data_IF_746632318251
#
_entry.id   IF_746632318251
#
_cell.length_a   1.000
_cell.length_b   1.000
_cell.length_c   1.000
_cell.angle_alpha   90.00
_cell.angle_beta   90.00
_cell.angle_gamma   90.00
#
_symmetry.space_group_name_H-M   'P 1'
#
loop_
_entity.id
_entity.type
_entity.pdbx_description
1 polymer ?
#
# COMPACT_ATOMS: atom_id res chain seq x y z
N UNK A 1 4.86 -6.09 -17.72
CA UNK A 1 5.03 -5.42 -16.50
C UNK A 1 5.91 -5.72 -15.85
N UNK A 2 7.05 -7.23 -16.58
CA UNK A 2 8.12 -7.56 -15.64
C UNK A 2 9.61 -6.77 -15.97
N UNK A 3 9.19 -6.22 -16.62
CA UNK A 3 10.41 -5.32 -17.77
C UNK A 3 10.50 -3.48 -16.26
N UNK A 4 10.01 -3.99 -15.02
CA UNK A 4 10.55 -2.98 -14.34
C UNK A 4 11.14 -4.28 -13.33
N UNK A 5 12.20 -3.45 -12.13
CA UNK A 5 12.80 -4.03 -10.85
C UNK A 5 11.78 -4.06 -9.88
N UNK A 6 11.05 -2.87 -10.14
CA UNK A 6 10.30 -2.31 -8.73
C UNK A 6 9.40 -1.14 -9.22
N UNK A 7 8.12 -1.91 -8.89
CA UNK A 7 6.83 -0.77 -8.84
C UNK A 7 6.37 -0.10 -7.20
N UNK A 8 6.32 1.01 -6.84
CA UNK A 8 5.85 2.05 -6.10
C UNK A 8 4.05 2.23 -5.99
N UNK A 9 3.10 1.70 -6.04
CA UNK A 9 1.76 1.93 -6.40
C UNK A 9 1.10 2.67 -5.00
N UNK A 10 0.39 3.76 -5.17
CA UNK A 10 0.07 4.56 -4.60
C UNK A 10 -1.51 4.83 -4.59
N UNK A 11 -2.00 4.96 -4.12
CA UNK A 11 -3.93 5.26 -4.03
C UNK A 11 -3.94 6.51 -4.95
N UNK A 12 -4.96 6.72 -6.02
CA UNK A 12 -5.06 7.72 -6.63
C UNK A 12 -5.63 8.99 -5.76
N UNK A 13 -6.21 8.93 -4.33
CA UNK A 13 -6.05 9.74 -3.69
C UNK A 13 -4.94 10.77 -2.93
N UNK A 14 -4.26 10.04 -3.05
CA UNK A 14 -2.85 10.59 -2.33
C UNK A 14 -2.16 11.71 -2.39
N UNK A 15 -1.47 12.52 -1.69
CA UNK A 15 -0.62 13.59 -1.93
C UNK A 15 0.64 13.15 -1.67
N UNK A 16 1.35 13.91 -2.72
CA UNK A 16 3.24 13.44 -2.45
C UNK A 16 3.34 15.05 -2.29
N UNK A 17 3.85 14.81 -1.24
CA UNK A 17 4.97 15.90 -0.04
C UNK A 17 6.33 16.32 -0.76
N UNK A 18 7.31 14.98 -0.91
CA UNK A 18 8.42 14.59 -1.38
C UNK A 18 8.95 13.49 -2.34
N UNK A 19 10.16 13.87 -2.74
CA UNK A 19 10.75 12.79 -3.63
C UNK A 19 10.22 11.14 -3.22
N UNK A 20 9.75 10.46 -3.67
CA UNK A 20 10.28 9.00 -3.30
C UNK A 20 11.39 7.99 -3.90
N UNK A 21 12.31 8.59 -4.57
CA UNK A 21 13.66 8.09 -5.07
C UNK A 21 13.68 7.19 -3.78
N UNK A 22 14.64 7.77 -2.59
CA UNK A 22 14.89 7.23 -1.77
C UNK A 22 14.56 5.71 -0.88
N UNK A 23 12.93 5.59 -1.42
CA UNK A 23 12.82 4.26 -1.02
C UNK A 23 13.04 3.64 -1.92
N UNK A 24 13.08 3.50 -3.44
CA UNK A 24 14.19 2.85 -4.20
C UNK A 24 15.33 2.30 -4.13
N UNK A 25 16.10 3.14 -3.06
CA UNK A 25 17.46 2.86 -3.32
C UNK A 25 18.35 1.98 -2.26
N UNK A 26 17.01 0.86 -1.70
CA UNK A 26 17.60 -0.34 -0.94
C UNK A 26 16.37 -1.64 -1.02
N UNK A 27 16.30 -1.60 -2.11
CA UNK A 27 15.32 -3.16 -2.03
C UNK A 27 15.73 -4.37 -1.42
N UNK A 28 16.51 -4.57 -1.54
CA UNK A 28 17.16 -5.52 -0.52
C UNK A 28 16.31 -5.70 0.91
N UNK A 29 15.78 -4.56 1.24
CA UNK A 29 15.47 -4.22 2.87
C UNK A 29 14.53 -5.20 2.72
N UNK A 30 13.18 -5.55 1.97
CA UNK A 30 11.69 -6.17 1.64
C UNK A 30 12.03 -7.58 1.06
N UNK A 31 13.14 -7.96 0.44
CA UNK A 31 13.58 -9.31 0.21
C UNK A 31 13.16 -10.25 0.92
N UNK A 32 11.95 -10.78 0.68
CA UNK A 32 11.67 -11.92 1.19
C UNK A 32 11.47 -13.56 0.34
N UNK A 33 11.42 -14.42 1.38
CA UNK A 33 11.65 -16.06 0.67
C UNK A 33 10.70 -16.36 0.70
N UNK A 34 9.80 -17.22 -0.63
CA UNK A 34 8.15 -17.67 0.26
C UNK A 34 8.73 -18.69 0.79
N UNK A 35 7.36 -18.74 2.06
CA UNK A 35 8.05 -20.22 2.76
C UNK A 35 7.53 -21.71 2.28
N UNK A 36 6.73 -21.64 0.98
CA UNK A 36 6.53 -22.61 0.36
C UNK A 36 7.16 -22.29 -1.13
N UNK A 37 7.34 -23.71 -1.71
CA UNK A 37 7.63 -23.51 -3.40
C UNK A 37 6.48 -23.71 -3.86
N UNK A 38 5.26 -24.22 -3.84
CA UNK A 38 4.24 -24.52 -4.30
C UNK A 38 2.57 -24.49 -3.77
N UNK A 39 1.94 -24.02 -4.23
CA UNK A 39 0.14 -24.25 -3.11
C UNK A 39 -0.74 -25.16 -4.10
N UNK A 40 -1.51 -25.80 -3.31
CA UNK A 40 -2.55 -26.43 -4.64
C UNK A 40 -3.76 -25.82 -4.20
N UNK A 41 -4.28 -25.24 -5.10
CA UNK A 41 -5.57 -23.79 -5.63
C UNK A 41 -6.62 -25.09 -6.43
N UNK A 42 -7.71 -25.04 -5.38
CA UNK A 42 -9.15 -26.21 -6.67
C UNK A 42 -8.05 -27.05 -7.43
N UNK A 43 -6.93 -27.94 -6.90
CA UNK A 43 -6.48 -29.11 -7.57
C UNK A 43 -5.49 -29.03 -7.95
N UNK A 44 -5.30 -27.12 -8.41
CA UNK A 44 -4.17 -27.05 -9.27
C UNK A 44 -2.97 -26.51 -8.65
N UNK A 45 -1.86 -27.14 -8.86
CA UNK A 45 -0.99 -26.72 -8.59
C UNK A 45 0.16 -25.14 -9.02
N UNK A 46 0.25 -24.39 -8.02
CA UNK A 46 0.41 -23.17 -8.94
C UNK A 46 1.81 -22.58 -7.98
N UNK A 47 2.75 -22.63 -9.09
CA UNK A 47 3.91 -22.27 -8.17
C UNK A 47 4.64 -21.43 -7.62
N UNK A 48 5.34 -20.90 -6.63
CA UNK A 48 5.43 -19.70 -6.07
C UNK A 48 6.67 -18.61 -6.42
N UNK A 49 7.09 -17.99 -6.34
CA UNK A 49 8.53 -17.53 -6.75
C UNK A 49 9.25 -18.14 -5.48
N UNK A 50 10.89 -18.30 -5.42
CA UNK A 50 11.57 -18.30 -4.36
C UNK A 50 11.79 -17.51 -3.86
N UNK A 51 12.23 -16.11 -4.05
CA UNK A 51 11.68 -14.69 -3.26
C UNK A 51 11.13 -13.54 -4.32
N UNK A 52 10.40 -12.45 -3.47
CA UNK A 52 9.60 -11.67 -3.96
C UNK A 52 9.97 -10.84 -2.90
N UNK A 53 9.25 -9.84 -3.29
CA UNK A 53 9.32 -8.37 -2.89
C UNK A 53 7.64 -7.90 -2.65
N UNK A 54 7.18 -7.51 -1.71
CA UNK A 54 5.67 -7.19 -1.29
C UNK A 54 5.86 -6.52 -0.12
N UNK A 55 5.64 -5.41 0.00
CA UNK A 55 6.12 -4.19 1.22
C UNK A 55 5.19 -3.31 1.34
N UNK A 56 4.80 -2.90 2.42
CA UNK A 56 3.87 -1.49 2.43
C UNK A 56 4.04 -1.51 4.35
N UNK A 57 2.31 -0.92 4.34
CA UNK A 57 2.49 -0.54 5.93
C UNK A 57 0.84 -1.37 5.91
N UNK A 58 0.84 -1.20 7.73
CA UNK A 58 -0.07 -1.32 8.28
C UNK A 58 -1.77 -1.20 7.84
N UNK A 59 -3.15 -0.93 8.06
CA UNK A 59 -4.17 -0.42 7.93
C UNK A 59 -3.98 0.17 9.08
N UNK A 60 -4.16 1.53 9.12
CA UNK A 60 -4.84 2.35 10.27
C UNK A 60 -6.34 2.76 10.54
N UNK A 61 -6.37 2.86 12.36
CA UNK A 61 -7.77 3.77 12.29
C UNK A 61 -7.84 4.73 11.61
N UNK A 62 -9.22 5.34 11.08
CA UNK A 62 -9.24 6.72 11.35
C UNK A 62 -9.44 7.80 12.23
N UNK A 63 -9.33 6.94 13.52
CA UNK A 63 -9.18 7.74 14.87
C UNK A 63 -7.55 7.55 15.22
N UNK A 64 -6.67 7.28 14.79
CA UNK A 64 -5.56 7.13 15.25
C UNK A 64 -5.07 8.30 15.90
N UNK A 65 -4.05 7.89 16.92
CA UNK A 65 -3.37 9.28 17.47
C UNK A 65 -2.70 10.12 16.34
N UNK A 66 -2.49 11.55 16.70
CA UNK A 66 -1.29 12.51 15.94
C UNK A 66 -0.13 11.58 16.17
N UNK A 67 0.95 11.05 14.90
CA UNK A 67 2.02 10.36 15.39
C UNK A 67 1.62 8.49 15.79
N UNK A 68 1.38 7.77 15.13
CA UNK A 68 0.70 6.75 15.59
C UNK A 68 1.96 5.49 15.86
N UNK A 69 1.52 4.83 16.86
CA UNK A 69 2.45 3.92 17.64
C UNK A 69 1.74 2.61 17.63
N UNK A 70 2.96 1.36 17.45
CA UNK A 70 1.96 -0.21 17.25
C UNK A 70 1.21 -0.30 18.50
N UNK A 71 -0.17 -0.04 18.96
CA UNK A 71 -1.12 0.08 20.00
C UNK A 71 -2.20 0.09 18.93
N UNK A 72 -3.29 -0.84 19.89
CA UNK A 72 -4.41 -1.32 19.40
C UNK A 72 -5.42 -0.05 18.71
N UNK A 73 -4.92 1.04 19.72
CA UNK A 73 -5.65 2.86 19.38
C UNK A 73 -5.75 2.98 18.20
N UNK A 74 -4.55 2.65 17.70
CA UNK A 74 -3.87 3.13 15.90
C UNK A 74 -4.28 2.55 14.60
N UNK A 75 -3.99 1.09 15.34
CA UNK A 75 -4.46 0.22 14.27
C UNK A 75 -5.34 -0.72 14.31
N UNK A 76 -6.37 -1.46 13.02
CA UNK A 76 -7.44 -1.91 13.33
C UNK A 76 -6.74 -2.91 13.20
N UNK A 77 -5.80 -3.68 12.70
CA UNK A 77 -4.97 -4.73 12.92
C UNK A 77 -3.56 -4.20 12.03
N UNK A 78 -2.90 -5.12 13.28
CA UNK A 78 -0.92 -4.07 12.61
C UNK A 78 -0.51 -5.66 11.42
N UNK A 79 -1.10 -6.22 11.24
CA UNK A 79 -0.96 -7.90 10.07
C UNK A 79 -1.50 -7.43 8.83
N UNK A 80 -3.16 -6.60 9.59
CA UNK A 80 -3.55 -6.21 7.62
C UNK A 80 -2.97 -5.32 6.48
N UNK A 81 -2.53 -5.61 5.51
CA UNK A 81 -1.42 -4.98 4.76
C UNK A 81 -2.68 -4.10 4.50
N UNK A 82 -2.59 -2.60 3.97
CA UNK A 82 -3.25 -1.55 3.17
C UNK A 82 -2.76 -1.36 2.37
N UNK A 83 -3.72 -1.52 1.39
CA UNK A 83 -3.79 -1.56 -0.08
C UNK A 83 -3.10 -0.06 -1.14
N UNK A 84 -2.98 0.95 -0.28
CA UNK A 84 -3.11 2.29 -0.94
C UNK A 84 -1.51 2.74 -0.89
N UNK A 85 -0.58 1.98 -0.37
CA UNK A 85 0.99 2.17 -0.23
C UNK A 85 1.38 1.04 -0.21
N UNK A 86 2.27 0.25 -1.46
CA UNK A 86 3.18 -0.82 -1.53
C UNK A 86 4.31 -1.06 -2.48
N UNK A 87 5.18 -1.45 -2.19
CA UNK A 87 6.14 -1.71 -3.28
C UNK A 87 6.29 -3.15 -3.44
N UNK A 88 6.47 -3.13 -4.89
CA UNK A 88 6.15 -4.68 -5.62
C UNK A 88 7.02 -5.18 -6.14
N UNK A 89 7.69 -6.40 -6.57
CA UNK A 89 8.72 -7.26 -7.52
C UNK A 89 7.60 -7.41 -8.58
N UNK A 90 7.51 -6.96 -9.78
CA UNK A 90 6.82 -7.91 -10.58
C UNK A 90 6.98 -8.91 -10.62
N UNK A 91 6.11 -9.97 -10.72
CA UNK A 91 6.67 -11.97 -10.67
C UNK A 91 5.58 -12.20 -11.42
N UNK A 92 5.87 -12.71 -12.42
CA UNK A 92 4.74 -14.18 -13.44
C UNK A 92 4.32 -14.92 -12.53
N UNK A 93 4.58 -15.51 -11.69
CA UNK A 93 4.52 -16.65 -10.17
C UNK A 93 3.45 -16.13 -9.32
N UNK A 94 3.96 -14.48 -8.82
CA UNK A 94 2.71 -13.97 -8.22
C UNK A 94 1.68 -13.74 -9.01
N UNK A 95 1.70 -13.54 -10.27
CA UNK A 95 0.71 -12.92 -11.20
C UNK A 95 -0.45 -14.17 -10.96
N UNK A 96 -0.19 -15.76 -11.95
CA UNK A 96 -0.50 -16.72 -11.50
C UNK A 96 -1.28 -17.22 -10.37
N UNK A 97 -0.26 -17.13 -9.11
CA UNK A 97 -0.97 -17.70 -7.90
C UNK A 97 -2.03 -16.28 -7.78
N UNK A 98 -2.20 -14.89 -8.18
CA UNK A 98 -3.42 -14.32 -8.25
C UNK A 98 -4.74 -14.69 -9.28
N UNK A 99 -4.34 -15.18 -10.29
CA UNK A 99 -5.48 -15.64 -11.31
C UNK A 99 -5.56 -17.03 -10.97
N UNK A 100 -4.78 -18.06 -10.05
CA UNK A 100 -6.11 -19.05 -9.32
C UNK A 100 -6.69 -18.65 -8.28
N UNK A 101 -6.37 -17.31 -7.49
CA UNK A 101 -7.49 -17.21 -5.90
C UNK A 101 -8.33 -16.31 -7.11
N UNK A 102 -8.42 -15.29 -8.13
CA UNK A 102 -9.49 -15.14 -8.73
C UNK A 102 -10.42 -15.82 -9.32
N UNK A 103 -9.81 -17.17 -9.77
CA UNK A 103 -10.79 -17.95 -10.24
C UNK A 103 -11.86 -18.61 -9.60
N UNK A 104 -11.52 -18.54 -8.31
CA UNK A 104 -12.65 -19.18 -7.22
C UNK A 104 -13.41 -18.56 -6.54
N UNK A 105 -14.60 -18.64 -6.94
CA UNK A 105 -15.50 -18.20 -6.11
C UNK A 105 -15.49 -17.76 -4.82
N UNK A 106 -15.58 -17.27 -3.78
CA UNK A 106 -16.16 -17.28 -2.33
C UNK A 106 -14.83 -17.14 -2.15
N UNK A 107 -13.37 -17.48 -3.05
CA UNK A 107 -11.83 -17.56 -2.30
C UNK A 107 -11.21 -16.75 -1.08
N UNK A 108 -12.00 -15.12 -1.44
CA UNK A 108 -11.81 -13.91 -0.06
C UNK A 108 -12.91 -13.26 0.48
N UNK A 109 -13.03 -12.39 0.91
CA UNK A 109 -14.29 -11.54 1.64
C UNK A 109 -13.95 -10.81 0.17
N UNK A 110 -14.77 -9.89 -0.43
CA UNK A 110 -14.99 -8.80 -1.24
C UNK A 110 -15.48 -7.62 -1.13
N UNK A 111 -15.87 -7.56 0.49
CA UNK A 111 -16.19 -6.52 0.90
C UNK A 111 -14.98 -4.95 0.88
N UNK A 112 -13.75 -5.69 0.72
CA UNK A 112 -12.30 -4.31 0.36
C UNK A 112 -11.95 -4.98 -0.67
N UNK A 113 -12.33 -5.43 -1.97
CA UNK A 113 -12.15 -5.91 -2.86
C UNK A 113 -10.55 -6.17 -3.38
N UNK A 114 -9.83 -4.93 -3.69
CA UNK A 114 -8.49 -5.39 -3.75
C UNK A 114 -7.92 -5.92 -2.31
N UNK A 115 -8.29 -4.97 -1.36
CA UNK A 115 -7.27 -4.85 -0.06
C UNK A 115 -7.37 -6.16 0.42
N UNK A 116 -8.67 -7.10 0.24
CA UNK A 116 -8.82 -8.48 0.87
C UNK A 116 -7.90 -9.32 0.36
N UNK A 117 -8.01 -9.69 -1.24
CA UNK A 117 -7.25 -10.47 -2.13
C UNK A 117 -6.06 -10.31 -1.96
N UNK A 118 -5.28 -9.26 -1.50
CA UNK A 118 -4.24 -9.01 -0.96
C UNK A 118 -3.79 -9.45 0.44
N UNK A 119 -4.55 -9.16 1.17
CA UNK A 119 -4.49 -9.92 2.59
C UNK A 119 -4.20 -11.34 2.37
N UNK A 120 -5.12 -12.07 1.94
CA UNK A 120 -5.24 -13.09 1.36
C UNK A 120 -3.78 -14.02 0.92
N UNK A 121 -3.43 -13.31 -0.36
CA UNK A 121 -2.10 -13.53 -0.79
C UNK A 121 -1.06 -13.07 -0.25
N UNK A 122 -0.74 -12.35 0.95
CA UNK A 122 0.47 -11.50 1.34
C UNK A 122 0.15 -11.69 3.22
N UNK A 123 -0.86 -12.78 3.42
CA UNK A 123 -1.28 -12.67 4.72
C UNK A 123 0.30 -12.92 5.69
N UNK A 124 0.27 -12.75 7.23
CA UNK A 124 1.60 -12.89 7.81
C UNK A 124 1.57 -14.60 8.05
N UNK A 125 0.69 -15.39 8.04
CA UNK A 125 0.90 -17.10 8.32
C UNK A 125 0.74 -17.34 6.77
N UNK A 126 0.64 -16.62 5.92
CA UNK A 126 0.85 -17.02 4.42
C UNK A 126 2.33 -17.65 3.54
N UNK A 127 2.04 -18.06 2.58
CA UNK A 127 2.92 -18.58 2.04
C UNK A 127 3.77 -17.79 1.35
N UNK A 128 3.68 -16.23 1.55
CA UNK A 128 4.10 -15.30 0.93
C UNK A 128 4.22 -13.89 1.39
N UNK A 129 4.44 -13.31 2.95
CA UNK A 129 3.96 -13.01 4.03
C UNK A 129 4.47 -10.91 3.57
N UNK A 130 3.68 -10.29 3.74
CA UNK A 130 4.51 -9.10 3.18
C UNK A 130 5.50 -8.34 4.19
N UNK A 131 6.28 -7.52 3.70
CA UNK A 131 7.52 -7.03 4.77
C UNK A 131 6.55 -5.29 5.57
N UNK A 132 7.32 -4.99 6.69
CA UNK A 132 6.87 -3.68 6.64
C UNK A 132 7.67 -2.49 6.55
N UNK A 133 7.49 -1.40 5.65
CA UNK A 133 7.99 -0.42 5.22
C UNK A 133 8.21 0.85 6.44
N UNK A 134 9.39 1.58 6.45
CA UNK A 134 9.30 2.48 7.41
C UNK A 134 7.90 3.12 7.00
N UNK A 135 7.50 3.80 8.67
CA UNK A 135 6.21 4.37 8.78
C UNK A 135 6.59 5.72 8.08
N UNK A 136 7.63 6.59 8.19
CA UNK A 136 7.74 7.90 7.45
C UNK A 136 7.36 7.62 6.07
N UNK A 137 7.02 7.17 5.15
CA UNK A 137 6.82 6.96 3.93
C UNK A 137 5.52 7.70 3.87
N UNK A 138 4.22 6.58 4.37
CA UNK A 138 2.90 7.43 4.01
C UNK A 138 2.36 6.67 5.24
N UNK A 139 1.19 7.78 5.20
CA UNK A 139 0.29 7.96 6.44
C UNK A 139 -1.17 8.06 6.03
N UNK A 140 -2.02 7.27 6.69
CA UNK A 140 -3.50 7.18 6.13
C UNK A 140 -4.62 8.17 6.86
N UNK A 141 -5.30 9.12 6.53
CA UNK A 141 -6.44 10.13 7.39
C UNK A 141 -5.08 11.23 8.04
N UNK A 142 -4.62 11.86 7.85
CA UNK A 142 -3.86 12.51 8.33
C UNK A 142 -4.36 13.37 9.39
N UNK A 143 -3.87 13.64 10.23
CA UNK A 143 -4.39 14.75 11.24
C UNK A 143 -3.06 16.06 10.98
N UNK A 144 -3.71 16.97 11.13
CA UNK A 144 -2.53 18.39 10.81
C UNK A 144 -1.09 18.57 11.67
N UNK A 145 -1.12 17.57 12.56
CA UNK A 145 0.45 17.41 13.14
C UNK A 145 1.07 16.18 12.26
N UNK A 146 0.40 15.39 11.56
CA UNK A 146 0.67 14.47 10.59
C UNK A 146 1.71 15.05 9.67
N UNK A 147 0.83 15.66 9.20
CA UNK A 147 1.09 16.62 7.95
C UNK A 147 2.64 16.94 8.55
N UNK A 148 2.61 17.91 9.90
CA UNK A 148 3.96 18.58 9.74
C UNK A 148 5.13 17.92 10.06
N UNK A 149 5.04 16.20 10.63
CA UNK A 149 6.04 15.31 10.37
C UNK A 149 6.42 14.93 9.40
N UNK A 150 6.14 15.29 8.56
CA UNK A 150 6.65 15.11 7.15
C UNK A 150 6.49 14.28 6.23
N UNK A 151 5.51 13.17 6.07
CA UNK A 151 5.51 11.86 5.36
C UNK A 151 5.56 12.07 4.12
N UNK A 152 5.77 11.10 3.24
CA UNK A 152 6.16 11.00 1.85
C UNK A 152 4.83 11.33 1.04
N UNK A 153 4.20 10.53 1.40
CA UNK A 153 2.74 10.41 1.24
C UNK A 153 1.71 10.24 2.25
N UNK A 154 0.66 11.37 1.36
CA UNK A 154 -0.71 11.62 2.62
C UNK A 154 -1.91 10.81 2.16
N UNK A 155 -2.06 9.62 2.49
CA UNK A 155 -3.15 9.31 1.93
C UNK A 155 -4.75 9.11 2.59
N UNK A 156 -5.77 10.21 1.59
CA UNK A 156 -6.74 10.57 2.40
C UNK A 156 -7.61 11.04 0.63
N UNK A 157 -8.76 11.23 0.94
CA UNK A 157 -9.79 12.04 -0.40
C UNK A 157 -9.51 13.41 -0.02
N UNK A 158 -8.70 14.40 -0.37
CA UNK A 158 -8.60 15.55 -0.02
C UNK A 158 -10.09 16.36 -0.79
N UNK A 159 -10.65 15.95 -1.43
CA UNK A 159 -12.26 16.45 -1.74
C UNK A 159 -13.27 16.22 -0.15
N UNK A 160 -13.11 15.79 0.81
CA UNK A 160 -13.98 15.44 1.60
C UNK A 160 -12.72 14.24 3.24
N UNK A 161 -11.70 15.01 3.36
CA UNK A 161 -11.07 14.09 4.45
C UNK A 161 -11.38 13.90 5.74
N UNK A 162 -11.39 12.65 6.39
CA UNK A 162 -11.65 12.38 7.55
C UNK A 162 -11.45 13.14 8.68
N UNK A 163 -9.97 13.70 9.12
CA UNK A 163 -9.70 15.06 9.63
C UNK A 163 -9.98 16.36 9.17
N UNK A 164 -11.17 17.10 8.82
CA UNK A 164 -11.53 18.36 8.08
C UNK A 164 -10.81 19.49 8.65
N UNK A 165 -10.14 19.89 9.82
CA UNK A 165 -8.73 20.60 9.76
C UNK A 165 -7.48 20.44 8.85
N UNK A 166 -7.65 19.55 8.52
CA UNK A 166 -6.22 19.03 7.31
C UNK A 166 -6.55 19.69 5.62
N UNK A 167 -7.98 19.48 5.37
CA UNK A 167 -8.64 20.14 4.67
C UNK A 167 -7.72 21.38 3.48
N UNK A 168 -7.89 22.19 4.50
CA UNK A 168 -6.93 23.48 3.35
C UNK A 168 -5.67 23.08 3.33
N UNK A 169 -4.68 22.28 3.39
CA UNK A 169 -3.24 22.28 3.25
C UNK A 169 -3.63 20.89 1.71
N UNK A 170 -4.62 20.25 1.97
CA UNK A 170 -4.84 19.23 1.13
C UNK A 170 -5.38 20.27 -0.29
N UNK A 171 -5.94 20.67 -0.09
CA UNK A 171 -7.15 21.67 -1.31
C UNK A 171 -5.98 22.35 -1.67
N UNK A 172 -4.61 22.81 -0.70
CA UNK A 172 -3.29 23.99 -1.51
C UNK A 172 -2.95 22.86 -3.16
N UNK A 173 -2.76 21.59 -2.89
CA UNK A 173 -2.34 20.65 -3.81
C UNK A 173 -3.22 20.72 -5.28
N UNK A 174 -4.67 20.80 -5.09
CA UNK A 174 -5.60 20.74 -6.13
C UNK A 174 -5.03 22.05 -6.73
N UNK A 175 -5.00 23.13 -5.83
CA UNK A 175 -5.24 24.57 -6.61
C UNK A 175 -3.72 25.08 -6.87
N UNK A 176 -2.52 24.42 -6.75
CA UNK A 176 -1.59 24.45 -7.19
C UNK A 176 -1.00 23.73 -8.50
N UNK A 177 -1.76 22.12 -8.79
CA UNK A 177 -2.53 21.95 -9.70
C UNK A 177 -3.41 22.74 -10.90
N UNK A 178 -3.91 23.29 -10.44
CA UNK A 178 -5.14 23.89 -11.32
C UNK A 178 -4.19 25.40 -11.97
N UNK A 179 -3.41 25.86 -10.97
CA UNK A 179 -2.84 27.22 -11.52
C UNK A 179 -1.53 26.57 -12.35
N UNK A 180 -1.15 25.33 -12.36
CA UNK A 180 -0.15 24.89 -13.32
C UNK A 180 -0.23 25.14 -14.56
N UNK A 181 -1.65 24.17 -14.59
CA UNK A 181 -2.56 24.10 -16.30
C UNK A 181 -2.80 25.26 -17.00
N UNK A 182 -3.70 26.01 -15.95
CA UNK A 182 -4.07 27.24 -16.19
C UNK A 182 -2.87 28.03 -17.22
N UNK A 183 -2.01 28.42 -16.18
CA UNK A 183 -0.78 29.16 -16.32
C UNK A 183 -0.19 28.85 -17.99
N UNK A 184 -0.04 27.66 -18.03
CA UNK A 184 0.78 26.84 -19.32
C UNK A 184 0.08 27.23 -20.37
N UNK A 185 -1.21 27.34 -20.91
CA UNK A 185 -1.72 28.08 -21.97
C UNK A 185 -2.41 26.45 -22.76
N UNK A 186 -2.08 25.06 -21.84
CA UNK A 186 -3.38 24.40 -22.00
C UNK A 186 -4.48 24.29 -22.00
#
# INVERSE_FOLDING_TARGET
>A
MVQYDLIVFLDGDSVLTRCLDGILSAPVTWLATSTQTSLSIHGVEVPLPETYIAAGLPQLRTNHSSHPLRVPEDFWDWDTLNAGFMILQPSLKMFRYFEALLAVEDSFDTSVADQSVLNVAFSREGPTPWTAVDFSWNIQWPWPEDIKTGYAVLHEKWWAPMHWESREYLLSWYWRMIGYYSASGL
#
